data_IF_100406378810
#
_entry.id   IF_100406378810
#
_cell.length_a   1.000
_cell.length_b   1.000
_cell.length_c   1.000
_cell.angle_alpha   90.00
_cell.angle_beta   90.00
_cell.angle_gamma   90.00
#
_symmetry.space_group_name_H-M   'P 1'
#
loop_
_entity.id
_entity.type
_entity.pdbx_description
1 polymer ?
#
# COMPACT_ATOMS: atom_id res chain seq x y z
N UNK A 1 -34.10 52.76 33.65
CA UNK A 1 -32.51 52.73 33.93
C UNK A 1 -32.02 50.93 34.06
N UNK A 2 -31.77 49.94 33.95
CA UNK A 2 -30.78 48.85 34.08
C UNK A 2 -30.36 48.27 33.05
N UNK A 3 -28.94 48.94 32.37
CA UNK A 3 -28.03 48.10 31.43
C UNK A 3 -27.76 47.09 31.76
N UNK A 4 -28.13 45.88 30.78
CA UNK A 4 -27.38 44.40 31.04
C UNK A 4 -26.10 44.45 30.71
N UNK A 5 -24.97 44.62 31.59
CA UNK A 5 -23.75 44.59 31.29
C UNK A 5 -22.99 43.04 30.79
N UNK A 6 -22.55 42.76 29.66
CA UNK A 6 -21.74 41.72 28.95
C UNK A 6 -20.52 42.09 29.87
N UNK A 7 -19.90 41.11 30.59
CA UNK A 7 -18.26 40.81 30.65
C UNK A 7 -17.77 39.24 30.69
N UNK A 8 -17.57 38.92 30.27
CA UNK A 8 -17.18 37.63 29.64
C UNK A 8 -15.40 37.76 30.59
N UNK A 9 -15.17 36.64 31.51
CA UNK A 9 -13.84 35.67 30.86
C UNK A 9 -13.58 34.78 31.19
N UNK A 10 -13.64 33.59 29.69
CA UNK A 10 -12.10 33.86 29.36
C UNK A 10 -11.43 32.14 30.10
N UNK A 11 -12.82 31.16 30.27
CA UNK A 11 -12.53 29.57 30.99
C UNK A 11 -13.31 28.88 29.43
N UNK A 12 -12.57 28.81 28.73
CA UNK A 12 -13.32 27.73 27.73
C UNK A 12 -12.83 27.84 26.04
N UNK A 13 -11.46 27.77 26.40
CA UNK A 13 -10.89 27.70 24.69
C UNK A 13 -9.33 27.16 25.29
N UNK A 14 -9.73 26.24 25.91
CA UNK A 14 -8.54 24.99 25.89
C UNK A 14 -8.22 24.15 24.84
N UNK A 15 -8.75 24.73 23.58
CA UNK A 15 -8.43 23.90 22.56
C UNK A 15 -7.68 22.22 22.36
N UNK A 16 -8.95 21.33 23.10
CA UNK A 16 -8.27 19.86 22.50
C UNK A 16 -7.79 19.78 21.03
N UNK A 17 -6.73 20.53 21.13
CA UNK A 17 -5.24 19.36 19.90
C UNK A 17 -5.25 18.33 20.32
N UNK A 18 -6.17 17.08 19.98
CA UNK A 18 -6.01 15.78 20.29
C UNK A 18 -6.16 15.34 18.74
N UNK A 19 -4.16 15.79 18.27
CA UNK A 19 -3.85 15.33 16.84
C UNK A 19 -3.94 14.09 16.82
N UNK A 20 -5.10 13.44 16.17
CA UNK A 20 -5.45 11.98 15.89
C UNK A 20 -3.97 11.33 15.42
N UNK A 21 -2.69 10.98 15.98
CA UNK A 21 -1.90 10.33 15.19
C UNK A 21 -2.61 9.10 14.89
N UNK A 22 -2.46 8.49 13.94
CA UNK A 22 -2.97 7.08 13.57
C UNK A 22 -1.62 6.60 14.06
N UNK A 23 -1.83 5.74 15.09
CA UNK A 23 -1.08 4.64 15.75
C UNK A 23 -1.16 3.62 14.56
N UNK A 24 0.37 3.54 14.06
CA UNK A 24 0.55 2.31 13.32
C UNK A 24 1.04 1.22 13.93
N UNK A 25 0.51 0.32 13.54
CA UNK A 25 0.44 -1.45 14.58
C UNK A 25 1.73 -1.96 13.55
N UNK A 26 2.66 -1.98 14.18
CA UNK A 26 3.61 -2.73 14.08
C UNK A 26 3.45 -4.13 13.15
N UNK A 27 4.46 -4.77 12.25
CA UNK A 27 4.33 -5.68 11.02
C UNK A 27 4.12 -7.14 12.04
N UNK A 28 5.04 -6.94 13.10
CA UNK A 28 5.28 -8.20 14.12
C UNK A 28 3.81 -8.72 15.02
N UNK A 29 2.82 -7.56 14.87
CA UNK A 29 1.20 -8.03 15.48
C UNK A 29 0.93 -8.47 14.21
N UNK A 30 1.03 -8.40 12.98
CA UNK A 30 0.19 -8.74 11.82
C UNK A 30 0.87 -10.31 11.51
N UNK A 31 1.98 -10.41 11.33
CA UNK A 31 2.46 -11.46 11.98
C UNK A 31 2.00 -12.78 12.54
N UNK A 32 1.93 -12.31 14.13
CA UNK A 32 1.32 -13.25 15.08
C UNK A 32 0.06 -13.44 14.66
N UNK A 33 -1.12 -12.78 14.51
CA UNK A 33 -2.13 -12.59 13.87
C UNK A 33 -2.38 -14.03 12.84
N UNK A 34 -1.92 -14.14 11.99
CA UNK A 34 -1.67 -14.99 10.87
C UNK A 34 -0.98 -16.17 10.78
N UNK A 35 0.23 -16.16 11.82
CA UNK A 35 0.43 -17.13 12.50
C UNK A 35 -0.70 -18.27 13.42
N UNK A 36 -1.49 -17.43 13.95
CA UNK A 36 -2.20 -17.55 15.52
C UNK A 36 -3.66 -18.33 14.13
N UNK A 37 -3.81 -18.05 12.88
CA UNK A 37 -4.96 -18.48 12.04
C UNK A 37 -5.92 -17.36 12.25
N UNK A 38 -6.04 -16.27 13.22
CA UNK A 38 -6.86 -15.25 13.31
C UNK A 38 -6.95 -14.43 11.97
N UNK A 39 -7.22 -14.61 10.68
CA UNK A 39 -7.17 -13.81 9.61
C UNK A 39 -8.16 -13.03 9.69
N UNK A 40 -8.95 -12.31 10.18
CA UNK A 40 -9.59 -11.03 10.82
C UNK A 40 -8.99 -10.30 10.95
N UNK A 41 -7.98 -10.60 12.41
CA UNK A 41 -7.83 -9.79 13.34
C UNK A 41 -6.41 -9.29 12.02
N UNK A 42 -6.12 -10.27 11.19
CA UNK A 42 -4.71 -9.82 10.64
C UNK A 42 -5.15 -8.79 9.63
N UNK A 43 -6.48 -9.02 8.73
CA UNK A 43 -7.03 -8.07 7.74
C UNK A 43 -7.30 -6.46 8.63
N UNK A 44 -7.96 -6.05 9.56
CA UNK A 44 -8.10 -5.24 10.59
C UNK A 44 -6.84 -4.43 10.50
N UNK A 45 -5.80 -5.32 10.96
CA UNK A 45 -4.48 -4.83 11.44
C UNK A 45 -3.70 -4.01 9.54
N UNK A 46 -3.96 -4.85 8.93
CA UNK A 46 -3.32 -4.55 7.58
C UNK A 46 -4.45 -3.50 7.01
N UNK A 47 -5.69 -3.23 7.43
CA UNK A 47 -6.29 -1.99 7.08
C UNK A 47 -6.30 -0.90 7.86
N UNK A 48 -6.06 -0.93 9.23
CA UNK A 48 -5.63 -0.18 9.98
C UNK A 48 -4.56 0.51 9.40
N UNK A 49 -3.50 -0.11 8.96
CA UNK A 49 -2.29 0.51 8.39
C UNK A 49 -1.89 1.24 7.24
N UNK A 50 -2.91 0.64 6.23
CA UNK A 50 -2.93 0.85 4.62
C UNK A 50 -3.14 1.86 4.35
N UNK A 51 -3.55 3.19 5.68
CA UNK A 51 -4.21 4.30 5.14
C UNK A 51 -5.42 4.97 4.33
N UNK A 52 -5.82 6.02 3.92
CA UNK A 52 -6.65 6.16 3.33
C UNK A 52 -6.30 6.36 1.45
N UNK A 53 -5.11 7.05 1.61
CA UNK A 53 -4.31 7.64 0.49
C UNK A 53 -3.03 6.25 0.12
N UNK A 54 -3.04 5.83 -1.18
CA UNK A 54 -1.69 4.86 -1.59
C UNK A 54 -0.86 5.94 -1.84
N UNK A 55 -0.02 5.75 -0.36
CA UNK A 55 1.66 5.97 -0.72
C UNK A 55 2.25 4.62 -0.60
N UNK A 56 3.66 4.71 -1.24
CA UNK A 56 4.82 4.30 -1.23
C UNK A 56 4.98 3.92 0.66
N UNK A 57 4.56 4.61 1.03
CA UNK A 57 5.26 4.10 2.61
C UNK A 57 3.65 3.27 2.98
N UNK A 58 2.96 3.05 2.48
CA UNK A 58 1.55 2.25 3.20
C UNK A 58 1.40 1.10 2.02
N UNK A 59 2.09 1.09 0.92
CA UNK A 59 2.14 -0.66 -0.24
C UNK A 59 2.13 -1.53 0.24
N UNK A 60 3.08 -1.70 1.00
CA UNK A 60 2.81 -3.22 1.54
C UNK A 60 1.61 -3.58 2.61
N UNK A 61 0.93 -2.41 3.27
CA UNK A 61 -0.09 -2.44 3.81
C UNK A 61 -1.55 -2.90 3.48
N UNK A 62 -1.45 -2.22 2.10
CA UNK A 62 -2.69 -2.21 1.08
C UNK A 62 -2.38 -3.57 0.52
N UNK A 63 -1.20 -4.02 -0.21
CA UNK A 63 -1.26 -5.11 -0.69
C UNK A 63 -1.79 -6.55 0.18
N UNK A 64 -1.29 -6.31 1.89
CA UNK A 64 -1.51 -6.99 2.89
C UNK A 64 -3.17 -7.23 3.15
N UNK A 65 -3.94 -6.20 3.39
CA UNK A 65 -5.44 -5.94 3.36
C UNK A 65 -5.90 -6.38 1.89
N UNK A 66 -5.67 -6.77 0.88
CA UNK A 66 -5.98 -6.99 -0.51
C UNK A 66 -5.77 -8.80 -0.67
N UNK A 67 -4.72 -9.16 0.14
CA UNK A 67 -4.88 -10.59 0.07
C UNK A 67 -5.31 -11.21 1.35
N UNK A 68 -5.47 -10.67 2.66
CA UNK A 68 -6.20 -11.28 3.68
C UNK A 68 -8.19 -11.18 3.03
N UNK A 69 -8.35 -10.06 2.26
CA UNK A 69 -9.60 -9.74 1.89
C UNK A 69 -9.36 -11.00 1.01
N UNK A 70 -8.75 -11.45 0.19
CA UNK A 70 -9.19 -12.56 -0.42
C UNK A 70 -8.96 -13.70 0.01
N UNK A 71 -8.60 -14.13 1.29
CA UNK A 71 -8.33 -15.01 2.09
C UNK A 71 -9.70 -15.54 2.84
N UNK A 72 -10.61 -14.42 3.12
CA UNK A 72 -11.68 -14.29 3.21
C UNK A 72 -12.73 -14.06 2.38
N UNK A 73 -12.49 -14.59 1.40
CA UNK A 73 -13.58 -14.77 0.62
C UNK A 73 -14.26 -13.45 0.37
N UNK A 74 -13.85 -11.72 0.19
CA UNK A 74 -14.07 -10.70 0.27
C UNK A 74 -13.27 -10.06 -1.20
N UNK A 75 -13.84 -10.80 -1.78
CA UNK A 75 -13.11 -10.46 -3.27
C UNK A 75 -13.26 -9.32 -3.87
N UNK A 76 -14.14 -8.22 -3.80
CA UNK A 76 -15.19 -6.89 -4.36
C UNK A 76 -14.03 -6.15 -3.26
N UNK A 77 -13.62 -6.37 -1.92
CA UNK A 77 -12.72 -5.78 -1.16
C UNK A 77 -11.07 -5.78 -1.57
N UNK A 78 -11.00 -7.34 -1.72
CA UNK A 78 -9.72 -7.24 -2.38
C UNK A 78 -9.26 -6.77 -4.06
N UNK A 79 -9.92 -6.46 -4.51
CA UNK A 79 -9.82 -6.08 -6.00
C UNK A 79 -9.66 -4.41 -5.74
N UNK A 80 -10.60 -3.96 -5.02
CA UNK A 80 -10.55 -2.64 -4.54
C UNK A 80 -9.40 -2.09 -3.82
N UNK A 81 -8.74 -3.14 -2.33
CA UNK A 81 -7.49 -2.99 -2.22
C UNK A 81 -6.27 -3.05 -3.52
N UNK A 82 -6.53 -4.31 -4.29
CA UNK A 82 -5.80 -3.86 -5.19
C UNK A 82 -5.30 -3.08 -6.22
N UNK A 83 -6.80 -2.39 -6.74
CA UNK A 83 -6.38 -1.20 -7.12
C UNK A 83 -5.68 -0.20 -6.49
N UNK A 84 -5.78 0.20 -5.16
CA UNK A 84 -5.37 1.43 -4.57
C UNK A 84 -3.47 0.48 -4.21
N UNK A 85 -3.15 -0.29 -4.80
CA UNK A 85 -1.70 -0.77 -4.97
C UNK A 85 -1.03 -0.68 -6.35
N UNK A 86 -2.14 -0.66 -7.06
CA UNK A 86 -1.89 -0.35 -8.96
C UNK A 86 -1.44 1.15 -8.58
N UNK A 87 -2.08 2.08 -7.99
CA UNK A 87 -1.72 3.71 -7.90
C UNK A 87 -0.48 3.94 -7.14
N UNK A 88 -0.65 3.00 -6.30
CA UNK A 88 1.07 3.77 -5.42
C UNK A 88 2.30 2.84 -6.14
N UNK A 89 1.96 1.82 -7.74
CA UNK A 89 2.52 1.61 -8.16
C UNK A 89 3.20 2.63 -9.10
N UNK A 90 1.73 2.93 -9.63
CA UNK A 90 1.98 3.94 -10.95
C UNK A 90 2.36 5.40 -10.21
N UNK A 91 2.45 5.52 -8.61
CA UNK A 91 3.09 7.16 -8.42
C UNK A 91 4.64 6.85 -7.84
N UNK A 92 5.44 5.29 -8.11
CA UNK A 92 6.07 5.47 -7.41
C UNK A 92 7.17 5.55 -9.37
N UNK A 93 6.47 4.84 -10.01
CA UNK A 93 6.84 4.93 -11.46
C UNK A 93 7.33 6.24 -12.06
N UNK A 94 6.31 7.07 -11.49
CA UNK A 94 6.01 8.69 -11.59
C UNK A 94 7.29 9.02 -10.73
N UNK A 95 7.77 9.14 -9.67
CA UNK A 95 8.82 9.44 -9.64
C UNK A 95 10.05 9.12 -9.89
N UNK A 96 10.01 7.93 -10.32
CA UNK A 96 11.29 7.51 -10.77
C UNK A 96 11.57 8.02 -12.31
N UNK A 97 10.41 8.37 -13.30
CA UNK A 97 11.33 9.06 -14.47
C UNK A 97 10.99 10.28 -14.16
N UNK A 98 10.85 11.14 -13.20
CA UNK A 98 10.90 12.82 -12.90
C UNK A 98 12.15 13.23 -12.38
N UNK A 99 13.07 11.52 -12.44
CA UNK A 99 14.72 12.38 -12.06
C UNK A 99 14.78 12.42 -10.88
N UNK A 100 13.92 12.46 -9.72
CA UNK A 100 13.85 11.87 -8.56
C UNK A 100 14.05 10.98 -7.95
N UNK A 101 15.85 10.78 -8.48
CA UNK A 101 16.83 9.57 -7.97
C UNK A 101 16.75 9.68 -7.00
N UNK A 102 15.96 8.32 -6.23
CA UNK A 102 16.58 7.81 -4.76
C UNK A 102 17.84 8.17 -4.78
N UNK A 103 18.79 9.30 -4.25
CA UNK A 103 20.35 9.14 -4.50
C UNK A 103 20.70 7.33 -3.76
N UNK A 104 21.24 7.09 -4.14
CA UNK A 104 21.96 5.88 -3.37
C UNK A 104 23.43 5.78 -3.61
N UNK A 105 23.85 7.09 -4.36
CA UNK A 105 25.07 7.62 -4.25
C UNK A 105 25.58 8.35 -3.19
N UNK A 106 26.15 8.31 -1.99
CA UNK A 106 26.27 8.89 -1.08
C UNK A 106 26.17 8.76 0.20
N UNK A 107 27.17 7.59 0.89
CA UNK A 107 26.72 7.56 2.44
C UNK A 107 26.96 8.37 3.44
N UNK A 108 25.53 9.14 3.15
CA UNK A 108 25.17 9.64 4.60
C UNK A 108 24.28 9.25 5.57
N UNK A 109 24.11 9.15 6.77
CA UNK A 109 23.65 9.09 7.59
C UNK A 109 22.42 8.72 7.74
N UNK A 110 21.45 7.99 7.29
CA UNK A 110 19.60 7.78 7.01
C UNK A 110 19.84 7.07 8.30
N UNK A 111 18.76 7.17 8.76
CA UNK A 111 18.32 5.70 9.53
C UNK A 111 17.85 5.12 8.29
N UNK A 112 18.30 3.46 8.59
CA UNK A 112 17.68 2.23 7.48
C UNK A 112 16.43 2.47 7.70
N UNK A 113 15.77 2.65 8.89
CA UNK A 113 14.25 2.16 9.00
C UNK A 113 13.44 2.88 8.19
N UNK A 114 13.92 3.68 7.70
CA UNK A 114 12.71 4.87 6.52
C UNK A 114 12.89 4.61 5.35
N UNK A 115 13.15 3.71 4.01
CA UNK A 115 12.82 3.43 2.75
C UNK A 115 11.44 2.85 2.90
N UNK A 116 10.60 3.38 1.68
CA UNK A 116 9.43 3.01 1.93
C UNK A 116 9.59 1.70 1.03
N UNK A 117 8.65 0.59 1.52
CA UNK A 117 8.42 -0.18 0.14
C UNK A 117 7.71 0.42 -1.00
N UNK A 118 8.88 0.05 -2.13
CA UNK A 118 8.03 0.12 -3.60
C UNK A 118 7.54 -0.63 -4.84
N UNK A 119 7.01 -2.19 -4.16
CA UNK A 119 6.69 -3.11 -4.59
C UNK A 119 7.89 -3.44 -5.98
N UNK A 120 7.72 -4.44 -5.33
CA UNK A 120 8.62 -5.32 -6.76
C UNK A 120 7.93 -5.77 -8.11
N UNK A 121 8.70 -6.42 -9.49
CA UNK A 121 7.89 -7.14 -10.32
C UNK A 121 6.67 -8.10 -9.83
N UNK A 122 7.54 -8.84 -8.89
CA UNK A 122 6.36 -9.96 -8.27
C UNK A 122 5.40 -9.45 -7.93
N UNK A 123 5.22 -8.80 -7.26
CA UNK A 123 4.01 -7.81 -6.46
C UNK A 123 3.03 -7.21 -7.55
N UNK A 124 3.57 -6.59 -8.22
CA UNK A 124 3.02 -6.51 -9.33
C UNK A 124 2.40 -7.55 -10.43
N UNK A 125 3.12 -8.33 -10.70
CA UNK A 125 2.00 -9.82 -10.97
C UNK A 125 1.42 -10.48 -10.66
N UNK A 126 1.68 -10.88 -8.86
CA UNK A 126 0.87 -10.94 -7.71
C UNK A 126 -0.77 -10.36 -7.83
N UNK A 127 -0.86 -8.70 -7.43
CA UNK A 127 -1.77 -8.07 -7.70
C UNK A 127 -3.00 -8.57 -9.09
N UNK A 128 -2.13 -8.49 -10.17
CA UNK A 128 -2.70 -8.68 -11.43
C UNK A 128 -3.53 -10.43 -11.32
N UNK A 129 -2.56 -11.14 -11.10
CA UNK A 129 -3.05 -12.63 -11.24
C UNK A 129 -4.29 -12.78 -9.78
N UNK A 130 -4.34 -11.95 -8.99
CA UNK A 130 -5.28 -12.31 -7.81
C UNK A 130 -6.54 -11.60 -8.17
N UNK A 131 -6.47 -10.47 -8.68
CA UNK A 131 -7.48 -9.89 -9.42
C UNK A 131 -8.14 -10.52 -10.85
N UNK A 132 -7.49 -11.13 -11.11
CA UNK A 132 -7.61 -11.40 -12.20
C UNK A 132 -8.83 -13.48 -11.72
N UNK A 133 -8.14 -13.58 -10.49
CA UNK A 133 -8.78 -14.95 -9.64
C UNK A 133 -9.86 -14.66 -8.71
N UNK A 134 -9.88 -13.26 -8.28
CA UNK A 134 -11.03 -12.80 -7.68
C UNK A 134 -12.65 -12.63 -8.74
N UNK A 135 -11.99 -12.23 -9.70
CA UNK A 135 -13.11 -11.51 -10.71
C UNK A 135 -13.63 -12.86 -11.37
N UNK A 136 -12.95 -14.08 -11.32
CA UNK A 136 -13.82 -15.38 -12.29
C UNK A 136 -14.33 -16.37 -10.89
N UNK A 137 -13.94 -16.08 -9.74
CA UNK A 137 -14.88 -16.76 -8.76
C UNK A 137 -16.04 -15.86 -8.54
N UNK A 138 -15.94 -14.25 -8.79
CA UNK A 138 -17.11 -13.54 -9.08
C UNK A 138 -17.97 -13.95 -10.67
N UNK A 139 -17.50 -14.69 -11.09
CA UNK A 139 -18.35 -14.54 -12.41
C UNK A 139 -17.74 -13.83 -13.69
N UNK A 140 -17.30 -13.13 -13.53
CA UNK A 140 -17.01 -11.89 -14.07
C UNK A 140 -15.43 -12.19 -15.17
N UNK A 141 -15.78 -13.23 -16.00
CA UNK A 141 -14.43 -13.75 -16.86
C UNK A 141 -14.38 -12.52 -18.22
N UNK A 142 -15.04 -11.51 -17.92
CA UNK A 142 -14.50 -10.57 -19.01
C UNK A 142 -13.20 -9.58 -18.27
N UNK A 143 -13.49 -8.91 -16.68
CA UNK A 143 -12.59 -8.79 -16.29
C UNK A 143 -11.42 -9.70 -15.71
N UNK A 144 -11.45 -10.81 -15.63
CA UNK A 144 -10.53 -11.91 -15.01
C UNK A 144 -9.39 -12.22 -16.52
N UNK A 145 -9.94 -12.22 -17.76
CA UNK A 145 -9.06 -12.23 -18.92
C UNK A 145 -8.58 -10.77 -18.93
N UNK A 146 -8.94 -9.86 -18.76
CA UNK A 146 -8.16 -8.39 -18.50
C UNK A 146 -7.05 -8.37 -17.37
N UNK A 147 -7.58 -9.00 -16.32
CA UNK A 147 -6.19 -9.10 -15.34
C UNK A 147 -4.92 -9.89 -15.55
N UNK A 148 -5.43 -11.29 -16.17
CA UNK A 148 -4.72 -12.39 -16.47
C UNK A 148 -3.51 -11.62 -17.99
N UNK A 149 -4.13 -11.18 -18.75
CA UNK A 149 -3.32 -10.02 -19.62
C UNK A 149 -2.75 -8.93 -19.16
N UNK A 150 -2.55 -8.30 -18.02
CA UNK A 150 -1.89 -7.64 -17.54
C UNK A 150 -1.05 -8.31 -16.52
N UNK A 151 -1.49 -8.99 -16.19
CA UNK A 151 -0.16 -10.54 -15.21
C UNK A 151 0.90 -10.63 -16.25
N UNK A 152 0.53 -11.27 -17.29
CA UNK A 152 1.06 -11.55 -18.34
C UNK A 152 1.70 -10.60 -19.10
N UNK A 153 1.73 -9.35 -19.34
CA UNK A 153 2.21 -8.08 -19.27
C UNK A 153 3.58 -7.61 -18.33
N UNK A 154 2.88 -7.32 -17.28
CA UNK A 154 3.95 -7.28 -15.95
C UNK A 154 5.10 -8.44 -16.02
N UNK A 155 4.73 -9.69 -16.47
CA UNK A 155 5.89 -10.76 -16.36
C UNK A 155 6.74 -10.77 -17.43
N UNK A 156 6.46 -9.85 -18.91
CA UNK A 156 7.26 -9.88 -19.73
C UNK A 156 8.16 -8.29 -19.53
N UNK A 157 7.46 -7.56 -19.31
CA UNK A 157 8.29 -6.34 -18.17
C UNK A 157 9.66 -6.66 -17.61
N UNK A 158 9.35 -7.64 -16.79
CA UNK A 158 10.10 -7.99 -15.55
C UNK A 158 10.80 -8.74 -16.43
N UNK A 159 11.11 -9.41 -17.06
CA UNK A 159 12.01 -10.60 -17.94
C UNK A 159 13.03 -9.50 -18.65
N UNK A 160 12.55 -8.33 -18.99
CA UNK A 160 12.78 -7.17 -20.23
C UNK A 160 14.30 -6.45 -18.85
N UNK A 161 13.21 -6.28 -17.75
CA UNK A 161 14.14 -5.29 -16.64
C UNK A 161 15.45 -6.45 -15.93
N UNK A 162 15.34 -7.70 -15.98
CA UNK A 162 16.67 -8.47 -15.38
C UNK A 162 17.28 -8.88 -16.24
N UNK A 163 16.77 -8.91 -17.47
CA UNK A 163 17.89 -9.38 -18.73
C UNK A 163 18.58 -7.71 -19.11
N UNK A 164 18.25 -6.66 -18.61
CA UNK A 164 19.37 -5.98 -18.81
C UNK A 164 19.97 -5.42 -17.74
N UNK A 165 19.45 -5.59 -16.63
CA UNK A 165 20.34 -5.65 -15.17
C UNK A 165 21.49 -7.17 -15.15
N UNK A 166 21.09 -7.97 -15.62
CA UNK A 166 21.93 -9.08 -16.07
C UNK A 166 23.30 -8.34 -16.65
N UNK A 167 22.91 -8.14 -17.78
CA UNK A 167 24.28 -7.84 -18.94
C UNK A 167 24.93 -6.27 -18.46
N UNK A 168 24.26 -5.77 -17.84
CA UNK A 168 24.81 -4.11 -17.09
C UNK A 168 26.09 -5.01 -15.49
N UNK A 169 25.60 -6.29 -15.44
CA UNK A 169 26.39 -6.64 -14.29
C UNK A 169 27.45 -7.72 -15.16
N UNK A 170 27.60 -7.78 -16.46
CA UNK A 170 28.43 -8.53 -17.10
C UNK A 170 29.35 -7.67 -17.58
N UNK A 171 29.08 -6.41 -17.28
CA UNK A 171 30.01 -5.49 -17.87
C UNK A 171 30.94 -5.08 -16.95
N UNK A 172 30.87 -5.11 -15.88
CA UNK A 172 31.74 -4.62 -14.13
C UNK A 172 32.29 -5.47 -13.91
#
# INVERSE_FOLDING_TARGET
MKIRRYHIPLILLLSTAAGCATVRVPLQTFDAALAAGDTERAREIAGTNAGANPSPRELLWVLQTGAMDRILQRYEASNSAFDRAEQAFAHYDQQLWAGRSVQTTGGLLINDTALPYTGRSYDRIMVNTYKALNFAVLGDRANARVEFNRALQRQSDAKQIFARQTEELRQT
#
